data_IF_359929805144
#
_entry.id   IF_359929805144
#
_cell.length_a   1.000
_cell.length_b   1.000
_cell.length_c   1.000
_cell.angle_alpha   90.00
_cell.angle_beta   90.00
_cell.angle_gamma   90.00
#
_symmetry.space_group_name_H-M   'P 1'
#
loop_
_entity.id
_entity.type
_entity.pdbx_description
1 polymer ?
#
# COMPACT_ATOMS: atom_id res chain seq x y z
N UNK A 1 -14.68 -14.68 18.67
CA UNK A 1 -13.98 -13.16 17.10
C UNK A 1 -15.19 -13.05 16.84
N UNK A 2 -14.94 -11.80 16.32
CA UNK A 2 -16.76 -11.06 16.13
C UNK A 2 -17.05 -11.84 15.03
N UNK A 3 -18.40 -11.66 14.83
CA UNK A 3 -19.14 -12.48 13.60
C UNK A 3 -19.19 -11.30 12.32
N UNK A 4 -18.76 -10.24 12.63
CA UNK A 4 -18.78 -9.12 11.54
C UNK A 4 -17.52 -8.33 12.01
N UNK A 5 -16.78 -8.31 10.63
CA UNK A 5 -15.78 -7.05 10.65
C UNK A 5 -15.66 -6.48 9.65
N UNK A 6 -15.43 -5.28 9.73
CA UNK A 6 -15.72 -3.98 8.88
C UNK A 6 -14.27 -3.38 8.71
N UNK A 7 -14.04 -3.69 7.31
CA UNK A 7 -12.57 -3.66 6.79
C UNK A 7 -12.40 -2.49 6.11
N UNK A 8 -11.72 -1.42 6.63
CA UNK A 8 -11.15 -0.16 5.91
C UNK A 8 -10.33 -0.28 4.93
N UNK A 9 -10.52 0.19 3.73
CA UNK A 9 -9.28 0.36 2.68
C UNK A 9 -9.62 1.47 1.44
N UNK A 10 -8.36 1.95 1.05
CA UNK A 10 -8.86 3.11 -0.03
C UNK A 10 -8.29 2.60 -1.57
N UNK A 11 -9.68 2.00 -2.39
CA UNK A 11 -9.60 1.87 -3.60
C UNK A 11 -8.88 2.23 -4.86
N UNK A 12 -7.86 2.95 -4.60
CA UNK A 12 -6.97 3.69 -5.72
C UNK A 12 -5.32 3.11 -5.64
N UNK A 13 -5.08 1.43 -5.53
CA UNK A 13 -4.05 1.61 -5.06
C UNK A 13 -3.56 0.03 -5.80
N UNK A 14 -4.53 0.15 -6.66
CA UNK A 14 -4.28 -1.58 -7.96
C UNK A 14 -2.50 -2.05 -7.80
N UNK A 15 -2.36 -3.47 -8.02
CA UNK A 15 -3.01 -4.27 -7.79
C UNK A 15 -3.47 -4.59 -6.65
N UNK A 16 -3.38 -3.97 -5.74
CA UNK A 16 -3.64 -4.51 -4.64
C UNK A 16 -4.96 -4.15 -4.18
N UNK A 17 -5.69 -2.59 -3.89
CA UNK A 17 -7.51 -2.97 -4.28
C UNK A 17 -7.61 -1.41 -5.22
N UNK A 18 -8.66 -1.71 -5.82
CA UNK A 18 -9.14 -0.68 -7.00
C UNK A 18 -10.43 -1.70 -7.08
N UNK A 19 -11.18 -0.62 -7.91
CA UNK A 19 -12.57 -0.67 -8.74
C UNK A 19 -12.24 -0.88 -9.74
N UNK A 20 -12.98 -1.93 -10.17
CA UNK A 20 -13.39 -2.54 -11.49
C UNK A 20 -14.32 -1.78 -12.86
N UNK A 21 -14.24 -1.95 -13.71
CA UNK A 21 -15.49 -1.12 -14.57
C UNK A 21 -16.79 -1.32 -14.19
N UNK A 22 -17.63 -2.15 -13.13
CA UNK A 22 -18.60 -2.42 -12.94
C UNK A 22 -18.57 -1.74 -11.31
N UNK A 23 -17.69 -0.96 -10.89
CA UNK A 23 -17.57 -0.15 -9.23
C UNK A 23 -17.16 -1.63 -8.10
N UNK A 24 -17.13 -2.31 -8.43
CA UNK A 24 -17.20 -3.85 -7.75
C UNK A 24 -15.24 -3.61 -7.08
N UNK A 25 -14.96 -3.86 -5.34
CA UNK A 25 -13.79 -3.92 -5.53
C UNK A 25 -12.99 -4.77 -5.46
N UNK A 26 -11.77 -4.43 -6.32
CA UNK A 26 -11.30 -5.65 -6.51
C UNK A 26 -9.51 -5.62 -6.12
N UNK A 27 -8.86 -6.83 -6.01
CA UNK A 27 -6.87 -6.60 -5.55
C UNK A 27 -7.08 -7.89 -5.03
N UNK A 28 -5.42 -7.73 -5.02
CA UNK A 28 -4.90 -8.90 -3.56
C UNK A 28 -5.21 -8.83 -2.40
N UNK A 29 -5.29 -7.54 -2.10
CA UNK A 29 -5.35 -7.44 -0.88
C UNK A 29 -7.24 -7.54 -0.51
N UNK A 30 -7.77 -7.24 -1.21
CA UNK A 30 -9.38 -7.75 -1.41
C UNK A 30 -9.75 -9.24 -1.34
N UNK A 31 -9.19 -9.99 -2.48
CA UNK A 31 -8.74 -11.49 -2.32
C UNK A 31 -8.41 -12.43 -0.99
N UNK A 32 -7.00 -11.54 -0.27
CA UNK A 32 -6.78 -11.95 0.64
C UNK A 32 -7.72 -12.19 2.14
N UNK A 33 -8.21 -10.50 2.22
CA UNK A 33 -8.74 -10.62 3.21
C UNK A 33 -9.77 -11.73 3.02
N UNK A 34 -10.88 -11.81 1.91
CA UNK A 34 -11.94 -12.39 1.70
C UNK A 34 -11.81 -13.93 2.08
N UNK A 35 -10.64 -14.67 1.95
CA UNK A 35 -10.12 -16.20 2.49
C UNK A 35 -9.59 -16.26 3.93
N UNK A 36 -9.29 -14.56 4.37
CA UNK A 36 -8.84 -14.81 5.73
C UNK A 36 -10.00 -15.03 6.49
N UNK A 37 -11.25 -14.40 6.21
CA UNK A 37 -12.73 -14.33 6.92
C UNK A 37 -12.72 -15.43 6.35
N UNK A 38 -13.60 -15.73 5.63
CA UNK A 38 -14.07 -17.23 5.40
C UNK A 38 -13.00 -18.20 6.72
N UNK A 39 -11.61 -18.45 6.56
CA UNK A 39 -11.29 -18.93 7.22
C UNK A 39 -11.22 -18.75 8.74
N UNK A 40 -11.52 -17.90 9.68
CA UNK A 40 -11.98 -17.55 10.70
C UNK A 40 -13.69 -17.43 11.16
N UNK A 41 -14.10 -17.86 10.05
CA UNK A 41 -15.79 -18.06 10.10
C UNK A 41 -16.52 -16.44 10.39
N UNK A 42 -16.07 -15.42 9.79
CA UNK A 42 -16.74 -13.93 10.44
C UNK A 42 -17.12 -14.04 8.47
N UNK A 43 -18.17 -12.87 8.70
CA UNK A 43 -18.56 -12.10 8.00
C UNK A 43 -17.70 -10.63 7.47
N UNK A 44 -17.17 -10.40 6.62
CA UNK A 44 -16.08 -9.50 6.25
C UNK A 44 -17.06 -8.10 5.23
N UNK A 45 -16.85 -6.98 5.57
CA UNK A 45 -17.33 -6.07 4.27
C UNK A 45 -16.66 -5.15 4.67
N UNK A 46 -16.52 -4.19 3.66
CA UNK A 46 -15.35 -3.06 3.34
C UNK A 46 -15.45 -1.66 3.19
N UNK A 47 -15.47 -1.31 3.76
CA UNK A 47 -15.61 0.29 4.35
C UNK A 47 -14.44 1.07 3.28
N UNK A 48 -14.93 1.91 2.61
CA UNK A 48 -13.67 2.93 1.25
C UNK A 48 -12.92 3.88 2.16
N UNK A 49 -12.68 4.54 2.35
CA UNK A 49 -11.72 5.67 3.17
C UNK A 49 -10.69 5.75 2.11
N UNK A 50 -10.24 6.83 2.10
CA UNK A 50 -8.52 7.57 2.04
C UNK A 50 -7.82 7.05 2.80
N UNK A 51 -6.44 6.83 2.72
CA UNK A 51 -5.43 5.88 3.17
C UNK A 51 -5.50 6.61 4.60
N UNK A 52 -4.94 7.95 4.86
CA UNK A 52 -4.92 8.67 5.50
C UNK A 52 -6.34 9.27 6.99
N UNK A 53 -7.17 8.40 6.49
CA UNK A 53 -7.96 8.11 7.57
C UNK A 53 -8.29 6.91 8.01
N UNK A 54 -7.69 5.95 7.56
CA UNK A 54 -7.77 4.35 8.09
C UNK A 54 -7.51 4.06 9.17
N UNK A 55 -6.73 4.54 9.72
CA UNK A 55 -6.29 4.23 11.19
C UNK A 55 -6.93 5.46 12.26
N UNK A 56 -7.10 6.80 11.94
CA UNK A 56 -8.28 7.48 12.79
C UNK A 56 -9.09 6.51 13.17
N UNK A 57 -9.95 6.12 11.97
CA UNK A 57 -11.34 5.77 11.76
C UNK A 57 -10.97 3.56 12.60
N UNK A 58 -9.60 3.40 12.51
CA UNK A 58 -9.92 2.07 13.48
C UNK A 58 -10.27 2.47 14.85
N UNK A 59 -9.42 3.64 15.18
CA UNK A 59 -9.00 3.99 16.67
C UNK A 59 -10.75 4.02 17.51
N UNK A 60 -11.28 5.31 16.07
CA UNK A 60 -12.50 5.48 16.43
C UNK A 60 -13.79 4.33 16.77
N UNK A 61 -13.44 3.57 16.11
CA UNK A 61 -14.23 2.12 16.13
C UNK A 61 -15.68 2.03 14.58
N UNK A 62 -14.56 3.02 13.93
CA UNK A 62 -15.54 2.85 12.83
C UNK A 62 -15.24 1.64 11.85
N UNK A 63 -14.29 1.37 11.83
CA UNK A 63 -13.70 0.42 10.89
C UNK A 63 -13.05 -0.88 12.25
N UNK A 64 -13.34 -2.22 11.59
CA UNK A 64 -12.55 -3.18 12.60
C UNK A 64 -11.44 -3.12 12.22
N UNK A 65 -11.17 -3.35 11.24
CA UNK A 65 -9.32 -3.91 10.28
C UNK A 65 -9.07 -3.14 9.30
N UNK A 66 -7.85 -2.82 9.15
CA UNK A 66 -7.63 -2.31 8.08
C UNK A 66 -6.79 -3.34 6.48
N UNK A 67 -6.86 -2.99 5.62
CA UNK A 67 -6.37 -3.44 4.64
C UNK A 67 -6.47 -3.01 3.71
N UNK A 68 -5.21 -1.87 3.72
CA UNK A 68 -4.82 -1.46 2.12
C UNK A 68 -3.50 -0.76 2.34
N UNK A 69 -2.41 -2.28 1.93
CA UNK A 69 -1.31 -2.22 1.42
C UNK A 69 -0.26 -1.23 2.81
N UNK A 70 -0.74 -2.08 3.90
CA UNK A 70 -0.56 -1.11 4.79
C UNK A 70 1.27 -1.21 5.43
N UNK A 71 2.19 -0.26 5.33
CA UNK A 71 3.73 -0.97 5.97
C UNK A 71 3.11 -1.27 7.60
N UNK A 72 3.87 -2.01 7.48
CA UNK A 72 4.07 -2.35 9.26
C UNK A 72 5.56 -1.80 9.71
N UNK A 73 5.13 -0.46 10.80
CA UNK A 73 6.07 -0.13 11.21
C UNK A 73 5.94 0.25 12.83
N UNK A 74 7.66 0.65 13.22
CA UNK A 74 7.13 1.35 14.80
C UNK A 74 6.30 2.49 15.10
N UNK A 75 6.44 3.33 14.20
CA UNK A 75 5.70 4.93 14.46
C UNK A 75 4.04 4.23 14.36
N UNK A 76 3.90 3.15 13.53
CA UNK A 76 2.53 2.92 13.51
C UNK A 76 1.98 1.71 15.09
N UNK A 77 3.11 1.08 14.74
CA UNK A 77 3.02 0.13 15.78
C UNK A 77 2.58 1.19 17.12
N UNK A 78 3.55 1.98 17.59
CA UNK A 78 2.95 2.73 18.62
C UNK A 78 1.00 2.57 18.70
N UNK A 79 0.59 2.67 17.94
CA UNK A 79 -0.91 3.49 17.60
C UNK A 79 -1.84 2.56 17.60
N UNK A 80 -1.40 1.44 16.62
CA UNK A 80 -2.21 0.43 16.66
C UNK A 80 -1.16 -1.48 16.52
N UNK A 81 -1.77 -2.53 16.66
CA UNK A 81 -1.60 -3.97 15.90
C UNK A 81 -1.61 -3.91 14.51
N UNK A 82 -0.65 -5.08 14.57
CA UNK A 82 -0.46 -5.39 13.20
C UNK A 82 -1.33 -7.44 12.76
N UNK A 83 -1.48 -7.81 12.19
CA UNK A 83 -1.16 -9.33 11.67
C UNK A 83 0.31 -9.25 11.35
N UNK A 84 1.04 -10.63 11.33
CA UNK A 84 2.60 -11.07 10.65
C UNK A 84 2.22 -10.38 9.34
N UNK A 85 3.72 -10.28 8.76
CA UNK A 85 3.55 -9.79 7.18
C UNK A 85 2.83 -10.52 6.24
N UNK A 86 2.05 -9.79 5.55
CA UNK A 86 1.13 -10.61 4.39
C UNK A 86 2.03 -10.49 2.99
N UNK A 87 2.85 -9.39 3.09
CA UNK A 87 3.83 -9.25 1.52
C UNK A 87 4.67 -8.61 1.71
N UNK A 88 5.91 -8.32 1.02
CA UNK A 88 7.13 -7.39 1.11
C UNK A 88 6.39 -5.81 0.35
N UNK A 89 7.37 -4.79 0.40
CA UNK A 89 6.79 -3.63 -0.33
C UNK A 89 8.12 -2.67 -0.16
N UNK A 90 8.37 -2.39 -0.95
CA UNK A 90 9.75 -1.30 -1.58
C UNK A 90 8.98 -0.03 -2.26
N UNK A 91 10.12 1.11 -1.71
CA UNK A 91 9.55 2.20 -2.54
C UNK A 91 10.09 2.72 -3.59
N UNK A 92 10.00 3.00 -4.04
CA UNK A 92 10.73 3.43 -6.03
C UNK A 92 9.76 4.72 -6.70
N UNK A 93 10.87 5.50 -7.40
CA UNK A 93 10.12 6.62 -8.08
C UNK A 93 9.63 6.15 -9.23
N UNK A 94 8.61 6.72 -9.67
CA UNK A 94 8.39 6.72 -10.98
C UNK A 94 8.14 8.20 -11.82
N UNK A 95 8.78 8.17 -12.69
CA UNK A 95 9.57 9.14 -13.80
C UNK A 95 8.95 8.89 -15.26
N UNK A 96 8.91 10.15 -16.08
CA UNK A 96 8.56 10.31 -17.44
C UNK A 96 9.69 9.55 -18.09
N UNK A 97 9.50 8.81 -19.17
CA UNK A 97 11.00 8.00 -20.33
C UNK A 97 11.56 9.19 -20.28
N UNK A 98 12.77 8.87 -20.40
CA UNK A 98 14.07 9.55 -20.67
C UNK A 98 14.71 11.31 -19.97
N UNK A 99 13.38 11.17 -18.38
CA UNK A 99 14.09 11.72 -17.36
C UNK A 99 15.57 11.41 -16.71
N UNK A 100 16.14 11.87 -16.30
CA UNK A 100 17.47 11.46 -15.34
C UNK A 100 17.09 11.81 -14.17
N UNK A 101 16.10 12.00 -13.33
CA UNK A 101 15.68 11.95 -11.89
C UNK A 101 15.93 10.31 -11.30
N UNK A 102 16.34 10.30 -10.20
CA UNK A 102 17.15 9.41 -9.33
C UNK A 102 16.74 9.70 -8.11
N UNK A 103 17.11 8.99 -7.23
CA UNK A 103 16.82 9.30 -5.79
C UNK A 103 18.49 9.99 -5.17
N UNK A 104 18.77 10.45 -5.83
CA UNK A 104 19.81 11.60 -5.68
C UNK A 104 19.65 12.77 -5.91
N UNK A 105 19.72 13.61 -4.47
CA UNK A 105 19.35 14.68 -3.91
C UNK A 105 19.95 15.63 -4.79
N UNK A 106 20.71 15.54 -6.11
CA UNK A 106 21.35 16.62 -7.22
C UNK A 106 20.24 16.41 -8.20
N UNK A 107 19.62 15.85 -8.85
CA UNK A 107 19.01 15.16 -9.74
C UNK A 107 17.51 15.34 -8.97
N UNK A 108 17.10 15.43 -7.78
CA UNK A 108 15.77 15.78 -7.36
C UNK A 108 15.39 17.11 -7.12
N UNK A 109 16.93 17.88 -6.52
CA UNK A 109 16.74 19.30 -6.14
C UNK A 109 15.94 20.20 -7.39
N UNK A 110 14.46 20.95 -6.43
CA UNK A 110 13.86 21.89 -7.43
C UNK A 110 12.63 21.17 -7.90
N UNK A 111 12.57 19.78 -7.90
CA UNK A 111 11.19 18.56 -8.52
C UNK A 111 10.29 18.81 -7.22
N UNK A 112 8.94 18.39 -8.43
CA UNK A 112 8.11 18.24 -6.85
C UNK A 112 7.56 16.67 -7.32
N UNK A 113 7.38 15.96 -6.50
CA UNK A 113 7.12 14.65 -6.04
C UNK A 113 5.78 14.47 -5.67
N UNK A 114 5.18 13.61 -5.90
CA UNK A 114 3.55 13.33 -5.78
C UNK A 114 3.81 12.19 -4.75
N UNK A 115 2.82 12.43 -3.72
CA UNK A 115 3.05 11.17 -2.66
C UNK A 115 1.58 11.03 -2.45
N UNK A 116 1.20 9.30 -1.69
CA UNK A 116 -0.04 9.23 -1.11
C UNK A 116 -0.12 9.48 0.19
N UNK A 117 -0.85 10.82 0.66
CA UNK A 117 -1.48 11.14 1.93
C UNK A 117 -1.85 10.03 3.46
N UNK A 118 -0.37 9.95 4.42
CA UNK A 118 -0.74 8.91 5.19
C UNK A 118 0.49 7.67 4.87
N UNK A 119 0.90 7.56 3.41
CA UNK A 119 2.07 7.01 3.29
C UNK A 119 3.63 7.10 3.98
N UNK A 120 4.20 5.49 4.37
CA UNK A 120 5.51 6.22 4.96
C UNK A 120 6.62 6.87 3.15
N UNK A 121 5.81 6.79 2.48
CA UNK A 121 6.30 7.63 1.41
C UNK A 121 6.48 9.25 1.68
N UNK A 122 5.33 9.49 1.81
CA UNK A 122 5.06 10.94 2.31
C UNK A 122 6.07 11.38 3.89
N UNK A 123 5.70 10.75 4.37
CA UNK A 123 6.93 10.68 5.92
C UNK A 123 8.09 11.02 4.92
N UNK A 124 8.94 10.07 4.76
CA UNK A 124 10.05 10.30 4.12
C UNK A 124 10.52 10.83 3.46
N UNK A 125 9.85 11.51 2.32
CA UNK A 125 9.55 12.73 1.55
C UNK A 125 10.01 13.77 2.27
N UNK A 126 9.15 14.50 3.30
CA UNK A 126 8.99 15.78 4.46
C UNK A 126 9.96 15.80 5.01
N UNK A 127 10.51 14.34 5.45
CA UNK A 127 11.95 14.49 6.57
C UNK A 127 13.40 14.36 5.89
N UNK A 128 13.65 13.88 4.42
CA UNK A 128 14.87 13.85 3.60
C UNK A 128 15.01 14.65 2.28
N UNK A 129 13.19 14.78 2.04
CA UNK A 129 13.51 15.67 0.71
C UNK A 129 13.24 16.93 0.48
N UNK A 130 12.03 17.67 1.34
CA UNK A 130 11.58 18.82 1.67
C UNK A 130 12.27 19.52 2.40
N UNK A 131 13.27 19.60 2.98
CA UNK A 131 14.45 20.30 3.88
C UNK A 131 15.26 20.65 3.02
N UNK A 132 15.76 19.71 1.49
CA UNK A 132 16.83 19.82 0.82
C UNK A 132 16.37 20.48 -0.41
N UNK A 133 15.10 21.03 -0.54
CA UNK A 133 14.48 21.98 -1.80
C UNK A 133 13.91 20.95 -2.63
N UNK A 134 13.33 19.84 -2.25
CA UNK A 134 12.37 19.06 -3.07
C UNK A 134 11.32 19.36 -2.27
N UNK A 135 10.21 19.80 -3.93
CA UNK A 135 9.09 19.58 -3.35
C UNK A 135 8.25 18.69 -2.97
N UNK A 136 7.49 18.25 -1.98
CA UNK A 136 6.42 17.03 -1.42
C UNK A 136 5.19 17.38 -1.97
N UNK A 137 4.87 16.91 -2.92
CA UNK A 137 3.05 17.10 -3.26
C UNK A 137 2.35 15.80 -2.75
N UNK A 138 1.05 16.07 -1.46
CA UNK A 138 0.85 14.85 -1.17
C UNK A 138 -0.65 14.94 -1.50
N UNK A 139 -1.13 13.58 -2.02
CA UNK A 139 -2.35 13.80 -2.78
C UNK A 139 -3.57 12.56 -1.43
N UNK A 140 -4.90 12.68 -1.79
CA UNK A 140 -5.79 11.86 -1.27
C UNK A 140 -5.91 10.43 -2.14
N UNK A 141 -5.68 10.76 -3.20
CA UNK A 141 -5.72 9.20 -3.66
C UNK A 141 -4.79 9.12 -4.87
N UNK A 142 -4.17 7.67 -5.01
CA UNK A 142 -3.14 7.48 -5.90
C UNK A 142 -3.48 7.41 -7.36
N UNK A 143 -4.85 7.80 -8.02
CA UNK A 143 -5.18 8.07 -9.22
C UNK A 143 -5.27 9.61 -9.17
N UNK A 144 -5.15 10.46 -8.26
CA UNK A 144 -4.97 11.58 -8.58
C UNK A 144 -3.44 11.91 -8.89
N UNK A 145 -2.72 11.25 -8.22
CA UNK A 145 -0.61 11.53 -8.78
C UNK A 145 -0.53 11.04 -9.65
N UNK A 146 -1.26 9.65 -10.37
CA UNK A 146 -1.39 9.41 -12.42
C UNK A 146 -1.43 10.44 -12.90
N UNK A 147 -2.72 11.39 -12.31
CA UNK A 147 -3.27 11.90 -13.30
C UNK A 147 -2.21 13.40 -13.61
N UNK A 148 -1.93 13.71 -12.14
CA UNK A 148 -1.34 15.16 -12.01
C UNK A 148 0.67 14.55 -12.56
N UNK A 149 0.80 13.47 -12.77
CA UNK A 149 2.15 13.16 -13.06
C UNK A 149 2.02 12.96 -14.72
N UNK A 150 1.04 12.62 -15.45
CA UNK A 150 0.97 12.60 -16.81
C UNK A 150 0.39 13.42 -17.27
N UNK A 151 -0.31 15.06 -16.61
CA UNK A 151 -0.52 16.04 -17.11
C UNK A 151 1.02 16.72 -16.97
N UNK A 152 1.98 16.73 -16.62
CA UNK A 152 3.24 17.16 -16.34
C UNK A 152 3.33 18.15 -14.94
N UNK A 153 2.39 18.48 -14.39
CA UNK A 153 2.06 18.88 -12.65
C UNK A 153 2.80 18.83 -11.75
N UNK A 154 3.50 17.18 -11.41
CA UNK A 154 4.49 17.01 -10.87
C UNK A 154 5.24 16.29 -11.61
N UNK A 155 6.86 15.97 -11.31
CA UNK A 155 8.25 15.73 -12.10
C UNK A 155 8.37 14.01 -11.64
N UNK A 156 8.09 13.53 -10.83
CA UNK A 156 7.84 12.29 -10.29
C UNK A 156 6.71 11.74 -9.22
N UNK A 157 6.36 10.76 -8.86
CA UNK A 157 5.70 9.90 -8.37
C UNK A 157 6.61 9.11 -7.16
N UNK A 158 6.48 8.95 -5.97
CA UNK A 158 6.90 8.08 -4.87
C UNK A 158 6.11 7.30 -4.31
N UNK A 159 6.58 5.77 -4.65
CA UNK A 159 5.28 4.82 -4.02
C UNK A 159 5.94 3.84 -4.27
N UNK A 160 4.76 2.28 -3.68
CA UNK A 160 5.64 1.50 -3.60
C UNK A 160 5.57 0.35 -5.11
N UNK A 161 6.85 0.06 -4.92
CA UNK A 161 7.33 -0.56 -6.67
C UNK A 161 6.15 -1.65 -7.00
N UNK A 162 5.59 -2.45 -6.59
CA UNK A 162 4.47 -3.16 -7.00
C UNK A 162 3.79 -2.53 -7.37
N UNK A 163 2.91 -1.37 -6.75
CA UNK A 163 1.66 -0.95 -7.46
C UNK A 163 2.27 0.12 -8.31
N UNK A 164 3.43 0.65 -8.54
CA UNK A 164 3.64 1.13 -9.67
C UNK A 164 4.33 0.13 -10.79
N UNK A 165 4.39 -0.72 -11.25
CA UNK A 165 4.95 -1.89 -12.02
C UNK A 165 3.70 -2.41 -12.36
N UNK A 166 2.97 -2.54 -11.04
CA UNK A 166 1.83 -3.67 -11.86
C UNK A 166 0.51 -2.78 -12.18
N UNK A 167 0.24 -1.89 -11.30
CA UNK A 167 -0.70 -0.48 -11.15
C UNK A 167 -0.57 0.43 -12.49
N UNK A 168 0.33 1.17 -12.78
CA UNK A 168 0.82 2.26 -13.67
C UNK A 168 1.61 1.53 -14.99
N UNK A 169 3.03 1.37 -14.85
CA UNK A 169 3.92 1.12 -15.74
C UNK A 169 3.56 0.10 -16.40
N UNK A 170 3.00 -1.19 -16.62
CA UNK A 170 2.58 -2.17 -17.35
C UNK A 170 1.27 -1.93 -17.75
N UNK A 171 0.68 -0.79 -17.71
CA UNK A 171 -1.06 -0.01 -17.62
C UNK A 171 -0.76 0.98 -19.02
N UNK A 172 -1.66 0.90 -20.00
CA UNK A 172 -1.36 2.05 -20.80
C UNK A 172 -1.28 3.68 -20.63
N UNK A 173 -1.74 3.58 -19.91
CA UNK A 173 -1.54 5.24 -18.72
C UNK A 173 -0.14 5.24 -18.53
N UNK A 174 0.48 4.28 -18.41
CA UNK A 174 1.99 4.52 -17.94
C UNK A 174 3.02 4.64 -18.84
N UNK A 175 2.29 4.29 -20.47
CA UNK A 175 3.58 3.44 -21.44
C UNK A 175 4.73 4.69 -21.50
N UNK A 176 4.81 5.49 -21.09
CA UNK A 176 5.87 6.73 -21.23
C UNK A 176 6.47 7.03 -20.18
N UNK A 177 6.52 6.38 -19.14
CA UNK A 177 6.70 6.25 -18.11
C UNK A 177 7.81 5.02 -17.33
N UNK A 178 9.00 5.48 -16.05
CA UNK A 178 9.65 4.00 -16.05
C UNK A 178 10.24 4.74 -14.28
N UNK A 179 10.90 3.25 -13.71
CA UNK A 179 11.33 4.27 -12.44
C UNK A 179 12.66 4.66 -12.84
N UNK A 180 12.54 5.50 -12.19
CA UNK A 180 13.74 6.50 -11.48
C UNK A 180 14.88 6.01 -10.45
N UNK A 181 15.76 5.21 -10.73
CA UNK A 181 16.59 5.06 -10.04
C UNK A 181 16.34 3.62 -9.36
N UNK A 182 16.49 3.36 -8.36
CA UNK A 182 16.35 1.72 -7.71
C UNK A 182 15.84 2.35 -6.91
N UNK A 183 15.01 1.25 -6.23
CA UNK A 183 14.49 1.48 -5.03
C UNK A 183 14.90 1.72 -3.46
N UNK A 184 14.43 2.59 -2.81
CA UNK A 184 15.02 3.12 -1.61
C UNK A 184 14.93 2.51 -0.20
N UNK A 185 16.33 2.01 0.37
CA UNK A 185 16.06 1.48 1.64
C UNK A 185 15.96 1.77 2.72
N UNK A 186 15.48 2.05 3.68
CA UNK A 186 15.27 2.53 5.38
C UNK A 186 13.53 2.06 5.73
N UNK A 187 14.28 0.74 6.16
CA UNK A 187 13.98 0.00 7.07
C UNK A 187 12.84 0.69 8.42
N UNK A 188 13.29 1.78 9.13
CA UNK A 188 12.88 2.26 10.19
C UNK A 188 11.51 3.08 9.41
N UNK A 189 11.78 3.66 8.60
CA UNK A 189 10.45 4.77 7.66
C UNK A 189 9.89 3.75 7.02
N UNK A 190 9.92 2.74 6.18
CA UNK A 190 9.37 1.98 5.46
C UNK A 190 8.60 0.44 6.02
N UNK A 191 9.44 0.41 6.96
CA UNK A 191 8.73 -1.33 7.54
C UNK A 191 9.45 -2.17 7.23
N UNK A 192 8.63 -3.09 7.54
CA UNK A 192 9.27 -5.04 7.52
C UNK A 192 8.37 -5.73 6.63
N UNK A 193 7.55 -4.94 5.47
CA UNK A 193 5.84 -5.37 4.71
C UNK A 193 5.02 -5.25 5.88
N UNK A 194 3.85 -5.22 4.42
CA UNK A 194 2.69 -4.96 4.80
C UNK A 194 2.02 -5.89 5.58
N UNK A 195 1.13 -5.16 6.40
CA UNK A 195 0.20 -6.37 7.11
C UNK A 195 -1.56 -5.46 7.19
N UNK A 196 -2.34 -6.33 8.16
CA UNK A 196 -3.38 -5.95 7.98
C UNK A 196 -3.69 -4.96 9.27
N UNK A 197 -3.92 -3.97 9.65
CA UNK A 197 -3.88 -3.52 11.39
C UNK A 197 -5.13 -3.43 11.65
N UNK A 198 -4.98 -3.55 12.84
CA UNK A 198 -5.58 -3.77 14.50
C UNK A 198 -6.16 -3.11 15.11
N UNK A 199 -6.97 -3.02 16.03
CA UNK A 199 -6.70 -2.21 17.31
C UNK A 199 -6.17 -3.12 18.56
N UNK A 200 -5.15 -2.36 19.25
CA UNK A 200 -4.10 -2.72 19.96
C UNK A 200 -5.28 -4.32 21.15
N UNK A 201 -6.15 -3.75 21.28
CA UNK A 201 -7.10 -4.77 22.62
C UNK A 201 -7.48 -5.70 21.46
N UNK A 202 -7.53 -6.08 20.21
CA UNK A 202 -8.51 -7.48 19.16
C UNK A 202 -7.44 -8.25 19.51
N UNK A 203 -6.57 -8.90 20.19
CA UNK A 203 -5.78 -9.88 19.72
C UNK A 203 -6.44 -11.43 19.53
N UNK A 204 -7.55 -11.90 19.92
CA UNK A 204 -8.38 -12.82 19.46
C UNK A 204 -8.00 -12.53 18.32
N UNK A 205 -8.59 -11.50 17.30
CA UNK A 205 -9.16 -11.53 16.24
C UNK A 205 -7.82 -11.79 15.27
N UNK A 206 -6.88 -10.68 15.99
CA UNK A 206 -5.03 -11.19 15.13
C UNK A 206 -4.77 -11.84 14.96
N UNK A 207 -4.64 -13.22 16.60
CA UNK A 207 -3.91 -14.43 16.60
C UNK A 207 -5.10 -15.59 15.45
N UNK A 208 -6.39 -15.14 15.39
CA UNK A 208 -7.04 -15.85 14.62
C UNK A 208 -6.56 -15.84 12.95
N UNK A 209 -6.38 -14.13 12.37
CA UNK A 209 -5.92 -14.03 11.35
C UNK A 209 -4.63 -14.38 11.05
N UNK A 210 -3.70 -14.69 11.86
CA UNK A 210 -2.53 -15.24 11.83
C UNK A 210 -2.42 -16.19 11.72
N UNK A 211 -3.35 -17.05 12.36
CA UNK A 211 -3.33 -18.01 12.22
C UNK A 211 -3.87 -19.01 10.42
N UNK A 212 -4.92 -18.14 10.52
CA UNK A 212 -5.67 -18.54 9.24
C UNK A 212 -4.59 -18.30 8.02
N UNK A 213 -3.58 -17.34 8.24
CA UNK A 213 -2.66 -16.82 6.58
C UNK A 213 -1.55 -18.11 6.89
N UNK A 214 -1.29 -18.39 8.01
CA UNK A 214 -0.06 -19.23 8.30
C UNK A 214 -0.23 -20.61 7.01
N UNK A 215 -1.97 -20.86 7.62
CA UNK A 215 -2.47 -22.23 7.18
C UNK A 215 -2.59 -21.82 5.33
N UNK A 216 -2.96 -20.74 5.04
CA UNK A 216 -3.23 -20.36 3.81
C UNK A 216 -1.30 -20.38 2.96
N UNK A 217 -0.59 -20.19 3.68
CA UNK A 217 0.79 -20.51 2.77
C UNK A 217 1.51 -22.02 3.19
N UNK A 218 1.04 -22.77 4.08
CA UNK A 218 1.34 -24.17 4.41
C UNK A 218 0.37 -24.79 2.89
N UNK A 219 -1.10 -24.39 2.91
CA UNK A 219 -1.62 -25.14 1.62
C UNK A 219 -1.66 -24.86 0.41
N UNK A 220 -0.89 -23.92 -0.11
CA UNK A 220 -0.59 -23.52 -1.28
C UNK A 220 -1.97 -22.52 -1.84
N UNK A 221 -2.82 -22.25 -0.90
CA UNK A 221 -3.81 -20.99 -0.92
C UNK A 221 -3.47 -19.51 -1.52
N UNK A 222 -2.20 -19.12 -0.23
CA UNK A 222 -1.50 -17.78 -0.83
C UNK A 222 -0.92 -17.61 -2.03
N UNK A 223 0.13 -18.77 -2.53
CA UNK A 223 0.84 -18.96 -4.25
C UNK A 223 -0.64 -18.75 -5.05
N UNK A 224 -1.74 -19.13 -4.87
CA UNK A 224 -2.40 -19.62 -6.10
C UNK A 224 -3.52 -18.09 -6.19
N UNK A 225 -3.46 -17.61 -5.32
CA UNK A 225 -4.02 -16.16 -5.15
C UNK A 225 -2.58 -14.84 -5.65
N UNK A 226 -1.62 -14.90 -5.21
CA UNK A 226 -0.79 -14.45 -5.90
C UNK A 226 -0.51 -14.67 -7.08
N UNK A 227 -0.49 -15.66 -7.65
CA UNK A 227 -0.36 -16.07 -9.07
C UNK A 227 -1.71 -15.52 -10.09
N UNK A 228 -2.46 -15.12 -9.65
CA UNK A 228 -3.58 -14.30 -10.46
C UNK A 228 -2.55 -12.71 -10.75
N UNK A 229 -1.99 -12.13 -9.99
CA UNK A 229 -1.94 -10.80 -10.16
C UNK A 229 -0.36 -10.72 -10.51
N UNK A 230 0.40 -11.68 -9.87
CA UNK A 230 1.74 -11.47 -10.08
C UNK A 230 3.03 -12.69 -10.70
N UNK A 231 3.94 -12.36 -11.23
CA UNK A 231 4.44 -13.71 -12.00
C UNK A 231 5.79 -13.73 -11.36
N UNK A 232 5.93 -12.76 -9.85
CA UNK A 232 7.65 -13.00 -9.03
C UNK A 232 6.87 -13.52 -7.66
N UNK A 233 7.90 -13.57 -6.44
CA UNK A 233 7.73 -13.85 -5.21
C UNK A 233 6.60 -12.44 -4.09
N UNK A 234 5.47 -12.33 -4.87
CA UNK A 234 5.25 -10.33 -4.11
C UNK A 234 5.53 -11.18 -2.20
N UNK A 235 5.75 -12.25 -1.09
CA UNK A 235 5.43 -12.37 -0.34
C UNK A 235 7.30 -11.70 0.07
N UNK A 236 8.27 -11.93 -0.69
CA UNK A 236 9.83 -11.89 -0.56
C UNK A 236 10.02 -13.36 0.62
N UNK A 237 11.39 -12.84 0.86
CA UNK A 237 11.69 -13.31 2.07
C UNK A 237 11.24 -13.25 3.66
#
# INVERSE_FOLDING_TARGET
IPQKVRIGTDPTYAPFESKNAQGELVGFDIDLAKELCKRINTQCTFIENPLDALIPSLKAKKIDAIMSSLSITEKRQQEIAFTDKLYAADSRLVVKKGSDITPDLAKLKGKRVGVLQGTTQETYGNEHWAPKGIEIVSYQGQDNIYSDLTAGRIDAAFQDEVAASEGFLKQPIGKDYQFGGPSIKDEKLFGVGTGMGLRKEDNELREALNKAFAEMRQDGTYDKLAKKYFDFNVYGD
#
